data_IF_180981696871
#
_entry.id   IF_180981696871
#
_cell.length_a   1.000
_cell.length_b   1.000
_cell.length_c   1.000
_cell.angle_alpha   90.00
_cell.angle_beta   90.00
_cell.angle_gamma   90.00
#
_symmetry.space_group_name_H-M   'P 1'
#
loop_
_entity.id
_entity.type
_entity.pdbx_description
1 polymer ?
#
# COMPACT_ATOMS: atom_id res chain seq x y z
N UNK A 1 13.79 1.84 -8.79
CA UNK A 1 14.50 3.04 -8.18
C UNK A 1 13.94 2.80 -7.00
N UNK A 2 14.90 2.46 -6.07
CA UNK A 2 14.85 2.22 -4.37
C UNK A 2 13.49 3.77 -3.63
N UNK A 3 12.24 3.23 -3.45
CA UNK A 3 11.65 4.04 -2.72
C UNK A 3 11.99 4.46 -1.10
N UNK A 4 12.99 3.46 -0.48
CA UNK A 4 13.15 3.36 0.72
C UNK A 4 13.68 1.92 1.67
N UNK A 5 13.72 1.61 2.61
CA UNK A 5 14.28 0.42 3.18
C UNK A 5 12.89 -0.21 4.34
N UNK A 6 13.26 -1.56 4.66
CA UNK A 6 12.54 -2.29 5.55
C UNK A 6 12.96 -1.55 6.92
N UNK A 7 12.63 -1.58 7.86
CA UNK A 7 13.22 -1.06 9.07
C UNK A 7 12.54 -1.62 10.36
N UNK A 8 12.96 -1.88 11.75
CA UNK A 8 12.78 -2.43 12.84
C UNK A 8 11.81 -3.42 12.48
N UNK A 9 10.81 -4.08 13.89
CA UNK A 9 10.54 -5.79 13.60
C UNK A 9 9.55 -5.69 12.53
N UNK A 10 9.54 -7.12 11.79
CA UNK A 10 8.87 -7.21 10.34
C UNK A 10 8.31 -8.78 10.66
N UNK A 11 7.13 -8.76 10.19
CA UNK A 11 6.01 -9.58 9.93
C UNK A 11 5.87 -10.21 8.97
N UNK A 12 4.96 -11.73 8.10
CA UNK A 12 5.32 -12.00 7.74
C UNK A 12 3.26 -11.64 6.69
N UNK A 13 2.86 -10.98 8.15
CA UNK A 13 1.55 -9.85 7.15
C UNK A 13 1.95 -8.86 7.52
N UNK A 14 3.01 -7.99 7.83
CA UNK A 14 2.66 -6.62 7.49
C UNK A 14 4.68 -5.80 8.27
N UNK A 15 4.88 -4.85 7.26
CA UNK A 15 6.23 -4.50 7.87
C UNK A 15 6.52 -2.95 8.10
N UNK A 16 7.32 -2.06 8.82
CA UNK A 16 7.33 -0.69 8.72
C UNK A 16 8.90 -0.79 7.68
N UNK A 17 8.88 0.14 7.13
CA UNK A 17 9.54 1.17 6.29
C UNK A 17 9.97 2.45 6.65
N UNK A 18 11.03 3.12 6.15
CA UNK A 18 11.67 4.43 5.91
C UNK A 18 11.89 4.83 4.43
N UNK A 19 11.46 5.70 3.98
CA UNK A 19 10.83 5.62 3.02
C UNK A 19 11.58 7.44 2.44
N UNK A 20 12.15 7.34 0.92
CA UNK A 20 12.98 8.32 0.68
C UNK A 20 11.47 9.42 0.34
N UNK A 21 10.37 9.64 0.48
CA UNK A 21 9.20 10.04 0.49
C UNK A 21 8.48 9.77 1.28
N UNK A 22 7.33 10.76 1.48
CA UNK A 22 5.76 10.32 2.43
C UNK A 22 5.11 9.52 0.98
N UNK A 23 4.92 8.09 1.59
CA UNK A 23 3.91 7.32 0.86
C UNK A 23 2.20 7.65 1.38
N UNK A 24 1.82 7.72 0.64
CA UNK A 24 0.00 8.12 0.18
C UNK A 24 -0.39 6.45 1.01
N UNK A 25 -1.23 6.72 1.86
CA UNK A 25 -2.23 5.73 2.36
C UNK A 25 -3.32 4.81 0.92
N UNK A 26 -3.31 3.53 1.01
CA UNK A 26 -3.75 3.12 0.08
C UNK A 26 -2.54 2.87 -1.47
N UNK A 27 -0.90 3.42 -1.28
CA UNK A 27 -0.60 3.39 -2.47
C UNK A 27 0.12 1.50 -2.37
N UNK A 28 0.36 1.14 -3.32
CA UNK A 28 1.57 -0.14 -3.42
C UNK A 28 2.33 -0.06 -3.57
N UNK A 29 3.31 -0.75 -2.47
CA UNK A 29 4.73 -0.73 -3.06
C UNK A 29 5.11 -2.53 -3.07
N UNK A 30 6.45 -2.64 -3.65
CA UNK A 30 6.33 -3.80 -4.32
C UNK A 30 7.90 -4.45 -2.76
N UNK A 31 8.05 -5.01 -2.33
CA UNK A 31 9.43 -5.91 -1.94
C UNK A 31 10.17 -7.00 -2.44
N UNK A 32 11.17 -6.63 -2.52
CA UNK A 32 12.21 -8.01 -3.17
C UNK A 32 12.81 -8.92 -2.13
N UNK A 33 12.37 -9.94 -1.82
CA UNK A 33 12.89 -11.10 -0.96
C UNK A 33 13.79 -11.86 -2.30
N UNK A 34 14.86 -13.02 -1.53
CA UNK A 34 15.03 -14.05 -2.02
C UNK A 34 14.10 -14.71 -2.78
N UNK A 35 12.71 -15.45 -1.69
CA UNK A 35 12.20 -16.12 -2.66
C UNK A 35 11.11 -15.55 -3.63
N UNK A 36 11.61 -13.88 -4.25
CA UNK A 36 10.78 -13.73 -5.05
C UNK A 36 9.66 -11.93 -4.55
N UNK A 37 9.27 -11.64 -5.03
CA UNK A 37 8.58 -10.11 -4.97
C UNK A 37 6.96 -10.17 -4.16
N UNK A 38 6.92 -9.16 -3.35
CA UNK A 38 5.85 -9.74 -2.64
C UNK A 38 5.42 -8.01 -2.90
N UNK A 39 3.80 -7.96 -2.60
CA UNK A 39 2.87 -7.12 -3.19
C UNK A 39 2.56 -6.53 -1.53
N UNK A 40 2.98 -5.06 -1.12
CA UNK A 40 2.55 -4.50 0.05
C UNK A 40 1.85 -3.44 -0.52
N UNK A 41 0.75 -3.11 0.66
CA UNK A 41 -0.03 -2.02 0.62
C UNK A 41 0.37 -1.16 1.84
N UNK A 42 0.75 0.59 1.54
CA UNK A 42 0.30 1.32 2.43
C UNK A 42 -0.84 1.73 3.27
N UNK A 43 -1.06 0.89 4.68
CA UNK A 43 -2.31 1.31 5.55
C UNK A 43 -2.08 2.21 6.17
N UNK A 44 -0.72 2.89 6.64
CA UNK A 44 -0.35 4.28 7.82
C UNK A 44 1.09 5.38 6.95
N UNK A 45 1.61 6.28 7.09
CA UNK A 45 2.25 6.82 6.66
C UNK A 45 2.06 8.07 8.04
N UNK A 46 3.67 8.68 8.72
CA UNK A 46 4.04 9.11 9.31
C UNK A 46 5.15 9.99 8.87
N UNK A 47 5.06 10.86 9.39
CA UNK A 47 6.48 12.24 9.24
C UNK A 47 6.59 12.56 10.73
N UNK A 48 8.08 12.31 10.91
CA UNK A 48 8.61 12.95 12.27
C UNK A 48 9.96 14.03 11.72
N UNK A 49 10.05 14.67 12.73
CA UNK A 49 11.39 15.02 12.75
C UNK A 49 11.84 15.08 13.63
N UNK A 50 13.27 15.15 13.78
CA UNK A 50 14.34 14.97 14.91
C UNK A 50 14.53 16.33 15.64
N UNK A 51 14.25 17.64 15.06
CA UNK A 51 14.21 19.14 15.66
C UNK A 51 12.74 19.25 16.19
N UNK A 52 11.90 18.55 16.10
CA UNK A 52 10.56 18.67 16.56
C UNK A 52 10.17 17.95 17.36
N UNK A 53 11.09 17.30 17.78
CA UNK A 53 10.73 15.99 18.92
C UNK A 53 10.18 16.55 20.21
N UNK A 54 11.30 17.87 20.94
CA UNK A 54 11.03 18.39 21.87
C UNK A 54 10.52 19.73 22.28
N UNK A 55 9.61 20.34 21.12
CA UNK A 55 9.14 21.59 21.16
C UNK A 55 7.94 21.36 22.02
N UNK A 56 8.01 22.39 22.78
CA UNK A 56 6.39 23.05 23.59
C UNK A 56 5.77 24.43 23.17
N UNK A 57 6.74 25.64 22.62
CA UNK A 57 6.16 26.90 22.63
C UNK A 57 6.55 27.20 21.16
N UNK A 58 5.68 28.41 20.83
CA UNK A 58 6.13 28.81 19.29
C UNK A 58 7.12 29.32 18.93
N UNK A 59 8.10 29.94 19.73
CA UNK A 59 9.76 30.48 19.22
C UNK A 59 10.57 29.46 19.61
N UNK A 60 10.29 28.22 20.13
CA UNK A 60 10.82 26.91 19.04
C UNK A 60 10.62 26.35 18.22
N UNK A 61 8.98 26.14 18.05
CA UNK A 61 8.72 26.10 16.87
C UNK A 61 9.30 26.77 15.25
N UNK A 62 9.24 27.89 15.55
CA UNK A 62 9.73 29.08 14.78
C UNK A 62 11.39 29.03 14.58
N UNK A 63 12.31 28.76 15.46
CA UNK A 63 13.99 28.43 15.11
C UNK A 63 13.82 26.27 14.66
N UNK A 64 13.14 25.83 15.10
CA UNK A 64 12.93 24.03 14.76
C UNK A 64 12.77 24.45 13.25
N UNK A 65 11.95 24.89 13.03
CA UNK A 65 11.64 25.38 11.48
C UNK A 65 12.54 25.97 11.02
N UNK A 66 13.14 26.50 10.82
CA UNK A 66 14.82 27.36 10.33
C UNK A 66 15.82 25.90 10.33
N UNK A 67 15.84 25.25 11.48
CA UNK A 67 16.54 24.42 11.12
C UNK A 67 16.63 22.70 10.60
N UNK A 68 15.20 22.54 10.38
CA UNK A 68 14.78 21.19 9.89
C UNK A 68 14.92 21.57 7.88
N UNK A 69 14.72 22.99 7.82
CA UNK A 69 14.51 23.45 6.38
C UNK A 69 16.08 22.84 5.84
N UNK A 70 16.99 23.67 6.66
CA UNK A 70 18.42 23.44 6.63
C UNK A 70 19.03 22.23 6.33
N UNK A 71 18.73 20.67 7.59
CA UNK A 71 19.04 19.53 7.34
C UNK A 71 17.99 18.54 6.63
N UNK A 72 18.93 18.17 5.41
CA UNK A 72 17.97 17.46 4.50
C UNK A 72 17.80 16.14 5.48
N UNK A 73 18.37 15.48 6.78
CA UNK A 73 18.56 14.54 7.22
C UNK A 73 17.16 14.74 8.15
N UNK A 74 16.30 15.40 8.91
CA UNK A 74 15.66 16.24 9.83
C UNK A 74 14.55 15.38 10.03
N UNK A 75 13.76 15.08 8.58
CA UNK A 75 12.51 14.61 8.47
C UNK A 75 12.46 13.24 8.25
N UNK A 76 12.06 12.44 8.96
CA UNK A 76 12.16 10.84 8.56
C UNK A 76 10.39 10.61 8.23
N UNK A 77 10.42 10.01 7.19
CA UNK A 77 9.05 9.31 6.50
C UNK A 77 8.94 8.37 6.78
N UNK A 78 7.65 7.29 7.74
CA UNK A 78 7.47 5.90 7.86
C UNK A 78 6.51 5.36 7.56
N UNK A 79 6.46 4.15 7.25
CA UNK A 79 5.28 3.97 6.34
C UNK A 79 4.98 2.56 6.93
N UNK A 80 3.93 2.49 7.38
CA UNK A 80 3.30 1.17 7.84
C UNK A 80 2.69 0.43 6.44
N UNK A 81 2.87 -1.18 6.02
CA UNK A 81 2.77 -1.83 4.67
C UNK A 81 2.29 -2.72 5.26
N UNK A 82 1.02 -3.54 5.00
CA UNK A 82 0.38 -4.67 5.17
C UNK A 82 0.77 -5.17 3.74
N UNK A 83 1.43 -6.74 4.25
CA UNK A 83 1.40 -7.64 2.91
C UNK A 83 0.23 -8.10 2.24
N UNK A 84 0.43 -8.39 1.12
CA UNK A 84 -0.97 -8.91 0.23
C UNK A 84 -0.09 -10.22 0.13
N UNK A 85 0.58 -10.43 -0.38
CA UNK A 85 1.30 -11.78 -0.59
C UNK A 85 2.40 -11.65 -1.79
N UNK A 86 3.19 -12.51 -2.64
CA UNK A 86 3.42 -13.07 -3.40
C UNK A 86 3.45 -12.82 -4.90
N UNK A 87 3.92 -11.80 -5.37
CA UNK A 87 3.41 -11.07 -6.66
C UNK A 87 2.62 -12.31 -7.78
N UNK A 88 3.73 -13.30 -8.06
CA UNK A 88 3.32 -14.42 -8.92
C UNK A 88 1.70 -15.52 -8.44
N UNK A 89 1.82 -15.33 -7.10
CA UNK A 89 0.28 -15.84 -6.52
C UNK A 89 -0.44 -15.05 -6.94
N UNK A 90 -0.71 -13.61 -6.76
CA UNK A 90 -1.72 -12.40 -6.62
C UNK A 90 -2.38 -12.42 -7.99
N UNK A 91 -1.25 -12.62 -8.65
CA UNK A 91 -1.63 -12.95 -10.68
C UNK A 91 -2.49 -13.87 -10.97
N UNK A 92 -2.21 -15.14 -10.28
CA UNK A 92 -2.72 -16.22 -10.36
C UNK A 92 -4.38 -16.00 -9.18
N UNK A 93 -4.90 -14.81 -8.58
CA UNK A 93 -6.04 -14.84 -8.14
C UNK A 93 -5.62 -15.14 -6.10
N UNK A 94 -4.38 -15.77 -5.74
CA UNK A 94 -4.19 -16.54 -4.93
C UNK A 94 -3.31 -15.68 -3.84
N UNK A 95 -3.69 -15.28 -2.24
CA UNK A 95 -3.08 -14.04 -1.88
C UNK A 95 -2.35 -15.38 -0.75
N UNK A 96 -0.78 -15.95 -1.14
CA UNK A 96 0.15 -16.15 -0.50
C UNK A 96 1.06 -15.39 0.49
N UNK A 97 0.88 -15.57 1.41
CA UNK A 97 1.54 -14.67 2.43
C UNK A 97 3.03 -15.13 2.79
N UNK A 98 4.10 -14.38 2.63
CA UNK A 98 5.76 -15.54 3.19
C UNK A 98 5.23 -15.99 4.28
N UNK A 99 5.88 -17.39 4.64
CA UNK A 99 5.92 -17.74 5.85
C UNK A 99 7.08 -17.23 6.71
N UNK A 100 8.15 -16.35 5.60
CA UNK A 100 9.25 -15.76 6.66
C UNK A 100 9.00 -14.17 6.15
N UNK A 101 9.38 -13.47 7.20
CA UNK A 101 9.25 -11.89 7.36
C UNK A 101 10.04 -11.52 6.55
N UNK A 102 9.84 -10.40 5.76
CA UNK A 102 11.05 -9.77 4.93
C UNK A 102 12.72 -8.77 6.32
N UNK A 103 13.45 -9.11 6.08
CA UNK A 103 14.63 -8.91 6.54
C UNK A 103 14.16 -7.22 6.60
N UNK A 104 14.86 -6.46 7.62
CA UNK A 104 15.43 -5.21 7.89
C UNK A 104 16.32 -4.96 6.69
N UNK A 105 16.44 -3.84 5.95
CA UNK A 105 17.23 -3.60 4.59
C UNK A 105 17.00 -3.95 3.92
N UNK A 106 15.67 -4.45 3.41
CA UNK A 106 15.13 -5.27 2.35
C UNK A 106 14.57 -3.83 1.59
N UNK A 107 14.86 -3.70 0.09
CA UNK A 107 15.11 -3.01 -0.49
C UNK A 107 12.93 -2.60 -0.78
N UNK A 108 12.07 -1.50 -0.48
CA UNK A 108 11.15 -1.43 -1.25
C UNK A 108 11.21 -0.42 -2.55
N UNK A 109 10.49 -1.22 -3.32
CA UNK A 109 10.18 -0.30 -4.72
C UNK A 109 9.05 0.12 -5.09
N UNK A 110 8.27 0.65 -6.64
CA UNK A 110 7.19 0.96 -6.77
C UNK A 110 6.92 -0.31 -8.04
N UNK A 111 5.69 -0.61 -7.97
CA UNK A 111 5.05 -1.38 -8.65
C UNK A 111 4.68 -1.27 -10.31
N UNK A 112 5.32 -1.81 -10.77
CA UNK A 112 4.74 -1.36 -12.22
C UNK A 112 3.28 -1.46 -12.73
N UNK A 113 3.01 -0.51 -13.78
CA UNK A 113 1.45 -0.09 -13.96
C UNK A 113 0.79 -2.01 -14.37
N UNK A 114 1.94 -2.40 -15.04
CA UNK A 114 1.85 -3.77 -15.35
C UNK A 114 1.79 -4.96 -14.41
N UNK A 115 2.49 -5.12 -13.65
CA UNK A 115 2.24 -5.47 -12.10
C UNK A 115 0.86 -5.35 -11.66
N UNK A 116 0.46 -4.37 -11.68
CA UNK A 116 -1.07 -4.07 -10.90
C UNK A 116 -2.13 -4.27 -11.65
N UNK A 117 -2.22 -4.32 -12.97
CA UNK A 117 -2.84 -4.34 -14.36
C UNK A 117 -3.46 -5.99 -14.26
N UNK A 118 -2.41 -6.58 -14.44
CA UNK A 118 -2.61 -8.13 -13.96
C UNK A 118 -3.02 -8.68 -13.11
N UNK A 119 -2.99 -7.99 -11.48
CA UNK A 119 -3.67 -8.37 -10.83
C UNK A 119 -4.81 -7.86 -10.47
N UNK A 120 -5.26 -6.84 -10.84
CA UNK A 120 -6.39 -6.21 -10.37
C UNK A 120 -7.12 -6.05 -12.10
N UNK A 121 -6.84 -5.87 -12.94
CA UNK A 121 -7.28 -5.48 -14.56
C UNK A 121 -7.28 -6.78 -15.35
N UNK A 122 -7.54 -8.26 -14.93
CA UNK A 122 -7.01 -9.20 -15.89
C UNK A 122 -8.19 -8.85 -16.59
N UNK A 123 -7.76 -9.41 -18.42
CA UNK A 123 -7.84 -9.24 -19.11
C UNK A 123 -8.57 -10.80 -19.65
N UNK A 124 -10.08 -11.48 -19.06
CA UNK A 124 -10.51 -12.43 -18.67
C UNK A 124 -11.83 -12.39 -18.82
N UNK A 125 -12.46 -13.39 -19.43
CA UNK A 125 -14.19 -12.83 -19.69
C UNK A 125 -14.61 -13.31 -18.15
N UNK A 126 -15.90 -13.17 -17.95
CA UNK A 126 -16.76 -13.00 -16.61
C UNK A 126 -16.03 -11.96 -15.29
N UNK A 127 -14.58 -11.22 -15.85
CA UNK A 127 -14.87 -10.06 -15.23
C UNK A 127 -15.05 -9.16 -15.24
N UNK A 128 -16.15 -8.13 -14.34
CA UNK A 128 -16.60 -7.12 -14.09
C UNK A 128 -16.03 -5.40 -13.69
N UNK A 129 -15.96 -4.64 -14.50
CA UNK A 129 -14.96 -3.61 -13.75
C UNK A 129 -16.23 -3.14 -12.83
N UNK A 130 -14.99 -2.55 -11.71
CA UNK A 130 -16.09 -2.37 -10.05
C UNK A 130 -15.79 -0.57 -10.16
N UNK A 131 -14.43 -0.25 -10.47
CA UNK A 131 -13.86 0.76 -10.21
C UNK A 131 -12.63 1.15 -10.76
N UNK A 132 -11.45 2.03 -10.16
CA UNK A 132 -10.28 1.85 -10.25
C UNK A 132 -9.97 1.91 -8.92
N UNK A 133 -8.27 2.05 -9.28
CA UNK A 133 -7.48 1.93 -7.84
C UNK A 133 -7.02 3.61 -7.02
N UNK A 134 -7.25 3.54 -5.82
CA UNK A 134 -7.44 4.41 -5.33
C UNK A 134 -6.41 5.87 -5.30
N UNK A 135 -5.48 5.48 -5.73
CA UNK A 135 -3.71 6.08 -6.05
C UNK A 135 -3.12 5.70 -7.62
N UNK A 136 -3.98 5.29 -8.34
CA UNK A 136 -3.65 4.45 -9.24
C UNK A 136 -4.76 4.67 -10.54
N UNK A 137 -5.73 5.88 -11.04
CA UNK A 137 -6.74 5.67 -11.78
C UNK A 137 -6.69 5.08 -13.29
N UNK A 138 -5.17 4.95 -13.33
CA UNK A 138 -5.53 4.20 -14.67
C UNK A 138 -5.75 3.04 -14.78
N UNK A 139 -5.22 2.11 -13.38
CA UNK A 139 -5.83 1.19 -13.49
C UNK A 139 -7.44 0.56 -12.92
N UNK A 140 -8.01 0.25 -13.89
CA UNK A 140 -9.20 -0.38 -13.62
C UNK A 140 -9.08 -1.37 -12.20
N UNK A 141 -10.13 -1.56 -11.61
CA UNK A 141 -10.28 -2.74 -10.59
C UNK A 141 -11.30 -3.60 -11.28
N UNK A 142 -11.15 -4.94 -11.33
CA UNK A 142 -11.77 -5.68 -11.45
C UNK A 142 -12.25 -7.12 -10.72
N UNK A 143 -13.71 -7.68 -10.69
CA UNK A 143 -14.49 -8.52 -10.02
C UNK A 143 -14.38 -10.04 -10.66
N UNK A 144 -14.48 -10.70 -10.38
CA UNK A 144 -14.69 -12.18 -11.58
C UNK A 144 -16.25 -12.19 -10.92
N UNK A 145 -17.22 -11.84 -11.78
CA UNK A 145 -19.03 -12.27 -11.47
C UNK A 145 -19.36 -13.61 -10.93
N UNK A 146 -18.48 -14.53 -11.83
CA UNK A 146 -18.85 -16.17 -11.89
C UNK A 146 -18.28 -17.01 -10.52
N UNK A 147 -17.36 -15.98 -10.17
CA UNK A 147 -16.75 -16.41 -8.32
C UNK A 147 -17.57 -15.99 -7.17
N UNK A 148 -18.16 -14.62 -7.79
CA UNK A 148 -18.62 -14.27 -6.71
C UNK A 148 -20.59 -14.95 -6.75
N UNK A 149 -21.02 -15.08 -7.74
CA UNK A 149 -22.21 -15.63 -7.60
C UNK A 149 -22.39 -17.28 -7.23
N UNK A 150 -20.93 -17.71 -7.26
CA UNK A 150 -20.76 -19.45 -6.81
C UNK A 150 -20.92 -19.25 -5.28
N UNK A 151 -20.28 -18.63 -4.82
CA UNK A 151 -19.81 -18.36 -3.45
C UNK A 151 -20.60 -17.64 -2.29
N UNK A 152 -21.60 -16.77 -2.44
CA UNK A 152 -22.71 -15.82 -1.85
C UNK A 152 -21.61 -14.69 -1.65
N UNK A 153 -21.88 -13.72 -1.83
CA UNK A 153 -21.87 -12.16 -1.64
C UNK A 153 -22.15 -11.43 -0.31
N UNK A 154 -21.57 -10.72 0.74
CA UNK A 154 -22.12 -9.73 1.58
C UNK A 154 -21.57 -8.39 1.06
N UNK A 155 -22.30 -7.42 0.71
CA UNK A 155 -22.26 -6.21 0.60
C UNK A 155 -22.40 -5.28 2.10
N UNK A 156 -21.00 -4.56 2.64
CA UNK A 156 -21.65 -3.63 3.95
C UNK A 156 -20.56 -2.30 3.64
N UNK A 157 -21.94 -1.98 4.37
CA UNK A 157 -21.50 -0.38 3.85
C UNK A 157 -22.10 0.62 5.26
N UNK A 158 -21.63 1.49 5.79
CA UNK A 158 -22.64 2.36 6.29
C UNK A 158 -23.91 3.28 5.45
N UNK A 159 -24.61 4.16 5.79
CA UNK A 159 -25.42 4.75 5.01
C UNK A 159 -24.74 5.93 4.18
N UNK A 160 -25.09 5.72 2.99
CA UNK A 160 -24.24 6.95 2.30
C UNK A 160 -23.26 6.86 1.46
N UNK A 161 -22.64 5.17 2.08
CA UNK A 161 -21.27 5.10 1.50
C UNK A 161 -21.58 4.02 -0.04
N UNK A 162 -22.79 3.88 -0.34
CA UNK A 162 -22.97 3.84 -1.96
C UNK A 162 -23.01 2.27 -2.18
N UNK A 163 -23.24 1.62 -1.27
CA UNK A 163 -24.10 0.14 -1.30
C UNK A 163 -24.99 0.00 -2.24
N UNK A 164 -25.97 0.75 -2.53
CA UNK A 164 -26.68 0.55 -3.47
C UNK A 164 -26.25 1.07 -5.16
N UNK A 165 -25.04 1.96 -5.30
CA UNK A 165 -24.35 1.95 -6.35
C UNK A 165 -23.91 0.74 -7.04
N UNK A 166 -23.16 0.31 -5.82
CA UNK A 166 -22.31 -0.95 -6.09
C UNK A 166 -23.08 -2.19 -6.30
N UNK A 167 -24.15 -2.20 -5.66
CA UNK A 167 -25.53 -3.56 -6.29
C UNK A 167 -25.69 -3.03 -7.70
N UNK A 168 -26.02 -2.09 -8.07
CA UNK A 168 -26.67 -1.19 -9.05
C UNK A 168 -25.54 -1.51 -10.47
N UNK A 169 -24.18 -1.33 -10.26
CA UNK A 169 -23.17 -1.46 -11.11
C UNK A 169 -23.01 -3.20 -11.22
N UNK A 170 -23.08 -4.17 -10.06
CA UNK A 170 -22.94 -5.48 -10.02
C UNK A 170 -24.32 -6.27 -10.76
N UNK A 171 -25.36 -5.52 -11.01
CA UNK A 171 -26.76 -6.56 -11.15
C UNK A 171 -27.15 -5.83 -13.06
#
# INVERSE_FOLDING_TARGET
MSLGFVVGESKPTSVTAITSRSLSVGEYIKISIDEGEILGLVERSSVSSAAFTDVRNFHEAEESTEIADINKRDKTFTAHIGILGFLENLRKGQSIIPAIPPIPGTEITQPTNQDLEEIFSPKKDGWLKIGNLLRNKKIEAKINLDRIVSRHLGILAMTGMGKSNLVSLIT
#
